data_IF_821126022532
#
_entry.id   IF_821126022532
#
_cell.length_a   1.000
_cell.length_b   1.000
_cell.length_c   1.000
_cell.angle_alpha   90.00
_cell.angle_beta   90.00
_cell.angle_gamma   90.00
#
_symmetry.space_group_name_H-M   'P 1'
#
loop_
_entity.id
_entity.type
_entity.pdbx_description
1 polymer ?
#
# COMPACT_ATOMS: atom_id res chain seq x y z
N UNK A 1 -16.95 20.46 11.18
CA UNK A 1 -15.74 19.69 11.67
C UNK A 1 -16.37 18.30 10.90
N UNK A 2 -15.56 18.65 9.98
CA UNK A 2 -15.90 16.26 9.24
C UNK A 2 -15.18 16.00 10.80
N UNK A 3 -15.99 14.14 10.52
CA UNK A 3 -15.35 13.82 12.10
C UNK A 3 -13.63 13.23 11.81
N UNK A 4 -12.98 13.42 12.57
CA UNK A 4 -11.99 12.85 12.35
C UNK A 4 -11.56 11.55 12.31
N UNK A 5 -10.41 11.50 11.31
CA UNK A 5 -10.65 10.09 10.28
C UNK A 5 -9.85 9.34 11.64
N UNK A 6 -10.51 7.60 12.06
CA UNK A 6 -10.19 7.07 12.82
C UNK A 6 -9.59 6.30 12.80
N UNK A 7 -9.23 4.97 13.70
CA UNK A 7 -8.20 3.97 13.17
C UNK A 7 -8.88 3.27 11.51
N UNK A 8 -7.95 2.01 11.50
CA UNK A 8 -8.17 1.94 10.25
C UNK A 8 -8.35 0.15 10.21
N UNK A 9 -8.97 -0.72 11.80
CA UNK A 9 -9.42 -1.58 12.00
C UNK A 9 -10.30 -2.58 10.97
N UNK A 10 -10.63 -1.70 9.63
CA UNK A 10 -11.83 -1.86 8.89
C UNK A 10 -11.36 -1.82 7.58
N UNK A 11 -10.23 -1.88 7.39
CA UNK A 11 -9.05 -1.36 6.00
C UNK A 11 -9.38 -2.36 5.10
N UNK A 12 -9.67 -2.26 3.97
CA UNK A 12 -9.60 -3.81 3.14
C UNK A 12 -8.25 -4.10 3.09
N UNK A 13 -7.06 -3.25 3.60
CA UNK A 13 -5.83 -4.26 3.02
C UNK A 13 -5.17 -3.95 4.30
N UNK A 14 -4.87 -2.99 5.14
CA UNK A 14 -4.47 -3.27 6.33
C UNK A 14 -5.10 -3.18 7.73
N UNK A 15 -6.83 -3.43 7.54
CA UNK A 15 -7.29 -4.12 8.81
C UNK A 15 -7.95 -5.07 9.63
N UNK A 16 -7.42 -5.47 10.85
CA UNK A 16 -7.73 -6.67 11.22
C UNK A 16 -8.61 -7.12 11.25
N UNK A 17 -9.61 -6.58 11.43
CA UNK A 17 -10.82 -6.60 11.18
C UNK A 17 -12.03 -7.34 10.62
N UNK A 18 -11.38 -6.88 9.08
CA UNK A 18 -12.26 -6.93 7.75
C UNK A 18 -12.14 -7.95 7.16
N UNK A 19 -13.52 -9.03 7.12
CA UNK A 19 -13.36 -10.25 7.18
C UNK A 19 -12.78 -11.00 5.90
N UNK A 20 -12.99 -9.84 4.62
CA UNK A 20 -12.54 -9.92 3.51
C UNK A 20 -10.77 -9.45 2.95
N UNK A 21 -10.50 -8.75 4.05
CA UNK A 21 -9.47 -7.81 4.28
C UNK A 21 -7.98 -8.58 3.62
N UNK A 22 -6.84 -8.09 3.33
CA UNK A 22 -5.61 -8.70 2.99
C UNK A 22 -4.81 -8.45 4.24
N UNK A 23 -5.25 -8.24 5.13
CA UNK A 23 -4.36 -8.06 6.82
C UNK A 23 -3.27 -7.79 6.60
N UNK A 24 -2.42 -7.08 5.52
CA UNK A 24 -1.29 -6.85 6.14
C UNK A 24 -0.68 -5.61 7.36
N UNK A 25 0.37 -6.19 7.49
CA UNK A 25 0.89 -5.50 8.68
C UNK A 25 1.62 -3.98 8.35
N UNK A 26 1.67 -2.88 8.29
CA UNK A 26 2.76 -1.88 8.12
C UNK A 26 3.69 -1.86 9.25
N UNK A 27 5.04 -2.11 9.87
CA UNK A 27 6.01 -1.09 10.25
C UNK A 27 6.38 -0.41 10.29
N UNK A 28 7.17 0.46 10.92
CA UNK A 28 7.65 1.87 10.25
C UNK A 28 9.17 1.20 10.03
N UNK A 29 9.82 1.75 9.11
CA UNK A 29 10.93 1.12 8.84
C UNK A 29 11.87 2.58 8.13
N UNK A 30 12.79 3.32 8.80
CA UNK A 30 13.27 4.56 8.75
C UNK A 30 12.81 5.08 8.64
N UNK A 31 12.04 6.58 7.57
CA UNK A 31 11.33 7.56 7.74
C UNK A 31 10.27 6.56 6.95
N UNK A 32 9.78 5.77 6.30
CA UNK A 32 9.05 4.55 5.84
C UNK A 32 8.34 3.79 6.56
N UNK A 33 7.24 3.06 5.80
CA UNK A 33 7.13 1.67 6.53
C UNK A 33 7.69 -0.06 5.45
N UNK A 34 7.16 -0.99 6.02
CA UNK A 34 7.89 -2.10 5.33
C UNK A 34 6.39 -3.47 5.74
N UNK A 35 6.30 -4.00 4.82
CA UNK A 35 4.99 -4.85 5.19
C UNK A 35 5.64 -6.21 4.02
N UNK A 36 4.95 -7.42 4.90
CA UNK A 36 5.04 -8.81 3.30
C UNK A 36 3.69 -9.39 3.39
N UNK A 37 3.37 -9.60 2.33
CA UNK A 37 2.06 -10.20 1.63
C UNK A 37 2.29 -11.48 0.75
N UNK A 38 1.84 -12.96 0.93
CA UNK A 38 1.50 -14.00 0.40
C UNK A 38 0.28 -13.71 -0.28
N UNK A 39 -0.37 -13.43 -1.41
CA UNK A 39 -1.66 -13.73 -2.45
C UNK A 39 -1.81 -14.79 -2.01
N UNK A 40 -3.25 -15.19 -2.42
CA UNK A 40 -3.75 -16.67 -2.60
C UNK A 40 -4.25 -16.51 -3.78
N UNK A 41 -5.04 -18.15 -4.13
CA UNK A 41 -6.06 -18.21 -5.00
C UNK A 41 -7.43 -16.96 -5.14
N UNK A 42 -7.74 -16.27 -4.15
CA UNK A 42 -9.01 -15.33 -3.99
C UNK A 42 -8.25 -14.03 -4.18
N UNK A 43 -7.41 -13.62 -5.11
CA UNK A 43 -6.40 -12.61 -4.95
C UNK A 43 -6.45 -12.74 -6.74
N UNK A 44 -6.81 -13.66 -7.34
CA UNK A 44 -6.35 -13.24 -8.52
C UNK A 44 -7.30 -12.26 -9.75
N UNK A 45 -6.92 -12.29 -10.93
CA UNK A 45 -7.70 -11.81 -11.82
C UNK A 45 -7.89 -12.73 -12.80
N UNK A 46 -6.52 -12.89 -13.79
CA UNK A 46 -7.07 -13.70 -14.43
C UNK A 46 -6.77 -15.34 -13.92
N UNK A 47 -6.97 -16.47 -14.48
CA UNK A 47 -5.98 -17.79 -13.73
C UNK A 47 -4.51 -17.73 -13.67
N UNK A 48 -4.32 -17.95 -11.99
CA UNK A 48 -2.96 -18.44 -11.76
C UNK A 48 -2.02 -16.91 -11.34
N UNK A 49 -2.76 -15.53 -11.80
CA UNK A 49 -2.36 -14.46 -11.53
C UNK A 49 -2.83 -13.27 -10.84
N UNK A 50 -2.07 -12.77 -10.31
CA UNK A 50 -2.71 -11.91 -8.75
C UNK A 50 -3.60 -10.33 -9.52
N UNK A 51 -4.41 -9.87 -8.68
CA UNK A 51 -5.21 -8.77 -9.81
C UNK A 51 -4.39 -7.71 -9.92
N UNK A 52 -4.14 -7.24 -10.84
CA UNK A 52 -3.18 -5.76 -10.52
C UNK A 52 -3.77 -4.80 -9.46
N UNK A 53 -5.47 -5.16 -9.72
CA UNK A 53 -6.14 -3.78 -8.64
C UNK A 53 -5.76 -4.11 -7.58
N UNK A 54 -5.11 -6.08 -6.47
CA UNK A 54 -4.64 -6.29 -5.43
C UNK A 54 -3.65 -5.38 -4.94
N UNK A 55 -2.72 -5.32 -6.40
CA UNK A 55 -1.14 -4.69 -6.20
C UNK A 55 -1.40 -3.27 -5.44
N UNK A 56 -2.73 -2.69 -6.92
CA UNK A 56 -2.94 -1.01 -6.62
C UNK A 56 -3.74 -0.67 -5.66
N UNK A 57 -4.49 -1.64 -4.37
CA UNK A 57 -4.75 -1.21 -3.37
C UNK A 57 -3.60 -1.35 -2.43
N UNK A 58 -2.86 -2.33 -2.66
CA UNK A 58 -1.52 -2.34 -1.77
C UNK A 58 -0.23 -1.22 -1.97
N UNK A 59 -0.52 -0.81 -2.67
CA UNK A 59 0.80 0.41 -3.11
C UNK A 59 -0.25 1.51 -2.93
N UNK A 60 -1.61 1.74 -2.76
CA UNK A 60 -2.19 2.72 -2.04
C UNK A 60 -2.21 3.21 -0.80
N UNK A 61 -2.64 1.98 -0.03
CA UNK A 61 -2.71 1.59 1.32
C UNK A 61 -0.71 1.98 1.97
N UNK A 62 0.07 1.31 1.15
CA UNK A 62 1.27 1.20 1.88
C UNK A 62 1.93 3.11 2.01
N UNK A 63 1.46 3.71 0.90
CA UNK A 63 1.66 5.65 0.45
C UNK A 63 0.70 5.87 1.64
N UNK A 64 -0.17 5.51 2.32
CA UNK A 64 -1.08 6.57 3.22
C UNK A 64 -0.25 5.87 4.67
N UNK A 65 -0.12 4.61 5.01
CA UNK A 65 0.86 4.43 5.98
C UNK A 65 2.01 4.93 6.30
N UNK A 66 2.36 5.18 5.38
CA UNK A 66 3.50 6.01 5.59
C UNK A 66 3.26 7.28 7.15
N UNK A 67 2.03 7.99 6.91
CA UNK A 67 1.77 9.05 7.82
C UNK A 67 1.02 8.68 8.75
N UNK A 68 0.04 7.50 8.85
CA UNK A 68 -0.50 7.07 9.47
C UNK A 68 0.32 6.38 11.01
N UNK A 69 1.31 5.62 10.58
CA UNK A 69 2.41 5.21 11.01
C UNK A 69 3.11 6.46 12.03
N UNK A 70 2.51 7.74 11.42
CA UNK A 70 2.82 9.20 12.45
C UNK A 70 2.22 9.74 13.46
N UNK A 71 0.78 8.92 13.16
CA UNK A 71 -0.29 9.60 13.48
C UNK A 71 -0.99 10.65 13.26
N UNK A 72 -0.59 10.67 11.45
CA UNK A 72 -1.25 11.79 10.75
C UNK A 72 -2.08 10.78 9.73
N UNK A 73 -3.42 11.61 9.45
CA UNK A 73 -4.11 10.98 8.11
C UNK A 73 -3.91 11.49 6.43
N UNK A 74 -3.31 10.14 5.79
CA UNK A 74 -3.22 11.07 4.49
C UNK A 74 -4.41 10.47 3.45
N UNK A 75 -4.98 10.94 3.03
CA UNK A 75 -6.03 10.47 1.98
C UNK A 75 -5.21 10.61 0.74
N UNK A 76 -5.10 10.04 -0.20
CA UNK A 76 -4.72 9.92 -1.49
C UNK A 76 -5.60 10.75 -2.71
N UNK A 77 -4.57 11.50 -3.09
CA UNK A 77 -5.40 12.33 -4.21
C UNK A 77 -5.12 11.74 -5.70
N UNK A 78 -4.00 10.89 -5.96
CA UNK A 78 -3.25 10.25 -7.07
C UNK A 78 -2.52 9.19 -7.01
N UNK A 79 -2.54 8.33 -7.39
CA UNK A 79 -1.28 7.41 -7.87
C UNK A 79 -1.02 7.02 -8.75
N UNK A 80 -0.03 6.48 -9.46
CA UNK A 80 0.12 6.18 -10.07
C UNK A 80 1.53 4.50 -10.16
N UNK A 81 0.69 3.32 -10.81
CA UNK A 81 1.32 1.87 -10.40
C UNK A 81 1.89 1.70 -12.21
N UNK A 82 3.14 1.01 -11.76
CA UNK A 82 3.69 0.18 -12.93
C UNK A 82 3.77 -1.32 -12.58
N UNK A 83 3.52 -2.20 -13.25
CA UNK A 83 3.77 -3.84 -13.19
C UNK A 83 4.43 -4.17 -13.56
N UNK A 84 5.88 -4.39 -13.58
CA UNK A 84 6.89 -4.98 -13.93
C UNK A 84 6.92 -6.28 -14.60
N UNK A 85 6.62 -7.50 -13.19
CA UNK A 85 6.57 -8.76 -13.69
C UNK A 85 5.19 -9.20 -13.60
N UNK A 86 4.75 -10.53 -13.34
CA UNK A 86 3.66 -11.22 -12.79
C UNK A 86 3.53 -11.72 -11.74
N UNK A 87 2.98 -11.82 -10.72
CA UNK A 87 2.86 -12.24 -9.76
C UNK A 87 1.80 -13.14 -9.92
N UNK A 88 2.53 -14.58 -8.67
CA UNK A 88 1.02 -15.57 -9.11
C UNK A 88 0.97 -15.39 -7.58
N UNK A 89 -0.10 -16.08 -6.81
CA UNK A 89 -0.77 -16.85 -6.08
C UNK A 89 0.80 -17.61 -4.95
N UNK A 90 1.30 -17.34 -3.73
CA UNK A 90 2.16 -18.06 -3.20
C UNK A 90 3.37 -17.40 -3.08
N UNK A 91 3.81 -16.49 -4.33
CA UNK A 91 4.46 -15.52 -4.40
C UNK A 91 4.63 -14.59 -3.35
N UNK A 92 5.70 -14.60 -1.94
CA UNK A 92 6.12 -13.80 -0.87
C UNK A 92 6.59 -12.12 -1.32
N UNK A 93 5.54 -11.10 -1.34
CA UNK A 93 5.71 -10.04 -1.48
C UNK A 93 6.60 -9.42 -0.45
N UNK A 94 7.52 -8.06 -0.70
CA UNK A 94 8.19 -7.39 0.29
C UNK A 94 7.53 -5.88 -0.12
N UNK A 95 6.66 -5.24 0.43
CA UNK A 95 6.13 -4.20 0.20
C UNK A 95 6.71 -2.97 1.02
N UNK A 96 6.91 -2.23 0.70
CA UNK A 96 8.26 -0.75 1.33
C UNK A 96 8.01 0.50 0.49
N UNK A 97 7.58 1.33 1.21
CA UNK A 97 7.20 2.91 0.95
C UNK A 97 8.05 4.14 2.00
N UNK A 98 7.94 5.10 0.75
CA UNK A 98 9.43 6.17 1.74
C UNK A 98 8.56 7.70 1.21
N UNK A 99 8.79 8.70 2.04
CA UNK A 99 8.24 9.77 1.61
C UNK A 99 8.98 10.32 0.58
N UNK A 100 8.54 11.02 -0.34
CA UNK A 100 10.21 11.48 -0.75
C UNK A 100 9.55 13.10 -1.23
N UNK A 101 9.02 14.13 -0.47
CA UNK A 101 9.22 15.41 -0.56
C UNK A 101 7.47 15.99 -0.60
N UNK A 102 7.33 16.96 -0.98
CA UNK A 102 5.81 17.58 -1.75
C UNK A 102 5.85 18.07 -2.92
N UNK A 103 5.24 18.56 -3.13
CA UNK A 103 4.75 18.89 -4.71
C UNK A 103 3.18 19.95 -4.50
N UNK A 104 3.44 20.71 -4.79
CA UNK A 104 1.38 21.58 -4.48
C UNK A 104 1.31 21.53 -3.24
N UNK A 105 1.75 21.59 -2.22
CA UNK A 105 1.09 21.74 -1.05
C UNK A 105 0.77 19.70 -0.87
N UNK A 106 0.67 19.17 -1.33
CA UNK A 106 0.61 17.29 -1.48
C UNK A 106 2.08 16.87 -0.89
N UNK A 107 1.29 15.82 -0.01
CA UNK A 107 2.73 15.27 0.42
C UNK A 107 2.68 13.98 -0.82
N UNK A 108 4.80 13.56 -1.16
CA UNK A 108 4.72 12.89 -2.02
C UNK A 108 5.71 11.41 -1.69
N UNK A 109 5.24 10.28 -2.46
CA UNK A 109 5.73 9.35 -1.74
C UNK A 109 5.93 7.95 -2.69
N UNK A 110 6.83 7.00 -2.58
CA UNK A 110 7.07 5.96 -3.62
C UNK A 110 7.27 4.83 -2.87
N UNK A 111 6.31 3.70 -3.64
CA UNK A 111 6.07 2.21 -3.33
C UNK A 111 7.08 1.27 -4.02
N UNK A 112 7.70 0.59 -3.55
CA UNK A 112 8.83 -1.09 -4.19
C UNK A 112 7.75 -1.99 -3.73
N UNK A 113 7.41 -2.81 -4.56
CA UNK A 113 6.87 -4.52 -4.42
C UNK A 113 8.07 -5.12 -5.24
N UNK A 114 8.50 -5.98 -4.04
CA UNK A 114 9.31 -7.17 -4.89
C UNK A 114 9.03 -8.34 -4.36
N UNK A 115 9.75 -9.66 -5.25
CA UNK A 115 9.67 -10.46 -4.91
C UNK A 115 11.21 -11.44 -4.81
N UNK A 116 11.65 -11.39 -3.27
CA UNK A 116 12.97 -11.54 -3.01
C UNK A 116 13.53 -10.25 -3.49
N UNK A 117 14.63 -10.58 -4.34
CA UNK A 117 15.48 -8.80 -5.40
C UNK A 117 14.85 -8.32 -6.41
N UNK A 118 13.81 -9.31 -6.91
CA UNK A 118 13.16 -8.73 -8.17
C UNK A 118 12.07 -7.65 -7.81
N UNK A 119 12.07 -6.17 -8.61
CA UNK A 119 10.89 -5.68 -8.80
C UNK A 119 9.58 -5.89 -9.21
N UNK A 120 8.47 -6.00 -8.98
CA UNK A 120 7.56 -6.49 -9.82
C UNK A 120 6.86 -5.77 -9.96
N UNK A 121 6.46 -4.87 -8.54
CA UNK A 121 5.98 -3.54 -8.83
C UNK A 121 6.28 -2.37 -8.49
N UNK A 122 5.96 -1.01 -8.91
CA UNK A 122 6.13 -0.07 -8.04
C UNK A 122 5.07 1.19 -8.74
N UNK A 123 5.45 2.20 -7.48
CA UNK A 123 4.02 3.19 -7.59
C UNK A 123 4.43 4.82 -6.84
N UNK A 124 4.06 5.72 -7.34
CA UNK A 124 4.26 6.74 -6.89
C UNK A 124 2.90 7.50 -6.37
N UNK A 125 2.81 8.36 -5.60
CA UNK A 125 1.88 8.53 -5.27
C UNK A 125 1.57 10.51 -4.65
N UNK A 126 0.83 11.31 -4.86
CA UNK A 126 0.25 12.52 -4.12
C UNK A 126 -0.86 12.05 -3.43
N UNK A 127 -0.81 12.73 -2.04
CA UNK A 127 -1.42 12.66 -0.65
C UNK A 127 -2.15 13.79 -0.03
N UNK A 128 -2.84 14.18 0.76
CA UNK A 128 -3.33 15.67 1.47
C UNK A 128 -2.99 15.03 2.61
N UNK A 129 -2.95 15.44 3.82
CA UNK A 129 -2.80 15.15 5.40
C UNK A 129 -4.28 16.21 5.52
N UNK A 130 -4.38 15.40 6.21
CA UNK A 130 -6.57 15.65 7.03
C UNK A 130 -5.94 15.76 8.00
N UNK A 131 -6.58 17.06 9.02
CA UNK A 131 -6.41 17.04 10.23
C UNK A 131 -7.28 16.18 11.32
#
# INVERSE_FOLDING_TARGET
MSPALRGANRCFVCGQDNPIGLRLVFQADGDGVRAEFVPSELHVGYDGLVHGGIISAIVDDALANVWFTRGQHAVTAKIEVRFRREVRPGDRLIISAQPTGTKSGMQTGRVDVRRGDELVAEGTGLLVIRA
#
